data_IF_163533600303
#
_entry.id   IF_163533600303
#
_cell.length_a   1.000
_cell.length_b   1.000
_cell.length_c   1.000
_cell.angle_alpha   90.00
_cell.angle_beta   90.00
_cell.angle_gamma   90.00
#
_symmetry.space_group_name_H-M   'P 1'
#
loop_
_entity.id
_entity.type
_entity.pdbx_description
1 polymer ?
#
# COMPACT_ATOMS: atom_id res chain seq x y z
N UNK A 1 -28.34 -20.59 -48.58
CA UNK A 1 -27.21 -21.18 -48.17
C UNK A 1 -25.81 -19.90 -48.34
N UNK A 2 -24.97 -20.33 -47.82
CA UNK A 2 -23.80 -19.34 -47.55
C UNK A 2 -24.42 -18.64 -45.77
N UNK A 3 -24.32 -19.59 -45.00
CA UNK A 3 -23.63 -19.23 -43.33
C UNK A 3 -22.95 -20.70 -42.99
N UNK A 4 -22.00 -21.35 -43.51
CA UNK A 4 -21.82 -22.90 -43.03
C UNK A 4 -20.28 -23.33 -43.26
N UNK A 5 -19.12 -22.38 -43.12
CA UNK A 5 -17.83 -22.21 -43.93
C UNK A 5 -16.80 -21.51 -42.67
N UNK A 6 -16.91 -21.04 -41.67
CA UNK A 6 -16.07 -20.17 -40.69
C UNK A 6 -15.71 -20.79 -39.59
N UNK A 7 -16.02 -22.07 -39.01
CA UNK A 7 -15.98 -22.47 -37.87
C UNK A 7 -15.11 -23.29 -37.15
N UNK A 8 -14.62 -24.45 -38.40
CA UNK A 8 -13.49 -25.14 -38.97
C UNK A 8 -11.79 -25.07 -39.10
N UNK A 9 -11.28 -23.43 -38.90
CA UNK A 9 -9.61 -23.69 -39.16
C UNK A 9 -9.24 -22.73 -38.01
N UNK A 10 -9.79 -22.81 -36.71
CA UNK A 10 -8.88 -22.41 -35.23
C UNK A 10 -8.68 -23.55 -34.78
N UNK A 11 -9.26 -24.76 -35.25
CA UNK A 11 -8.81 -25.86 -34.10
C UNK A 11 -7.40 -26.87 -34.42
N UNK A 12 -6.60 -26.31 -34.48
CA UNK A 12 -5.09 -27.18 -34.78
C UNK A 12 -3.66 -26.17 -35.07
N UNK A 13 -3.97 -25.25 -33.40
CA UNK A 13 -2.51 -24.64 -33.16
C UNK A 13 -1.91 -25.06 -31.60
N UNK A 14 -2.08 -26.18 -31.03
CA UNK A 14 -1.72 -26.55 -29.85
C UNK A 14 -0.08 -26.27 -30.09
N UNK A 15 0.21 -25.26 -29.63
CA UNK A 15 1.17 -24.39 -29.29
C UNK A 15 1.55 -26.09 -28.22
N UNK A 16 3.09 -26.88 -28.76
CA UNK A 16 3.60 -27.66 -27.33
C UNK A 16 3.68 -26.80 -25.70
N UNK A 17 2.67 -27.55 -24.85
CA UNK A 17 2.62 -27.27 -23.76
C UNK A 17 3.74 -26.57 -23.35
N UNK A 18 4.52 -25.91 -22.68
CA UNK A 18 5.73 -25.30 -22.10
C UNK A 18 5.73 -26.23 -20.73
N UNK A 19 6.53 -27.01 -20.49
CA UNK A 19 6.93 -27.70 -19.08
C UNK A 19 6.30 -26.48 -17.98
N UNK A 20 5.55 -27.16 -17.40
CA UNK A 20 5.18 -26.04 -16.51
C UNK A 20 6.58 -25.22 -15.40
N UNK A 21 6.75 -24.53 -15.63
CA UNK A 21 8.17 -23.85 -14.96
C UNK A 21 8.10 -24.17 -13.43
N UNK A 22 9.03 -25.44 -13.10
CA UNK A 22 8.72 -25.30 -11.84
C UNK A 22 8.93 -24.19 -10.65
N UNK A 23 7.59 -24.24 -9.67
CA UNK A 23 7.86 -22.81 -8.96
C UNK A 23 9.27 -22.32 -8.37
N UNK A 24 9.44 -21.06 -8.63
CA UNK A 24 11.08 -20.54 -8.30
C UNK A 24 10.58 -20.12 -6.89
N UNK A 25 11.37 -20.63 -6.49
CA UNK A 25 11.74 -20.74 -4.88
C UNK A 25 12.61 -19.39 -4.22
N UNK A 26 12.19 -18.93 -3.05
CA UNK A 26 12.76 -18.13 -2.35
C UNK A 26 13.27 -18.62 -1.19
N UNK A 27 14.60 -18.76 -0.41
CA UNK A 27 14.85 -19.50 0.28
C UNK A 27 15.16 -17.82 1.96
N UNK A 28 14.74 -18.10 3.00
CA UNK A 28 14.86 -17.51 4.05
C UNK A 28 16.27 -18.32 5.24
N UNK A 29 17.31 -17.67 5.13
CA UNK A 29 18.35 -18.21 6.30
C UNK A 29 18.02 -17.33 7.69
N UNK A 30 17.93 -17.57 8.58
CA UNK A 30 17.48 -17.24 10.03
C UNK A 30 18.79 -17.73 10.70
N UNK A 31 19.82 -17.11 11.80
CA UNK A 31 20.83 -17.61 12.85
C UNK A 31 20.08 -17.94 14.01
N UNK A 32 20.54 -18.91 14.25
CA UNK A 32 20.23 -19.37 15.50
C UNK A 32 19.98 -18.55 17.03
N UNK A 33 21.23 -17.69 16.64
CA UNK A 33 21.49 -16.64 17.72
C UNK A 33 20.53 -15.49 17.77
N UNK A 34 19.91 -15.37 16.53
CA UNK A 34 18.68 -14.04 16.38
C UNK A 34 17.50 -14.04 17.16
N UNK A 35 17.76 -15.25 18.42
CA UNK A 35 16.59 -15.58 18.89
C UNK A 35 15.26 -15.12 18.59
N UNK A 36 14.98 -13.65 19.80
CA UNK A 36 13.43 -13.41 19.52
C UNK A 36 13.03 -12.69 18.10
N UNK A 37 14.11 -11.90 17.59
CA UNK A 37 13.68 -11.48 16.08
C UNK A 37 13.78 -12.57 15.00
N UNK A 38 14.52 -13.67 15.20
CA UNK A 38 14.24 -14.31 14.16
C UNK A 38 12.93 -15.57 14.46
N UNK A 39 12.60 -15.81 15.41
CA UNK A 39 11.26 -16.08 15.48
C UNK A 39 9.52 -15.16 15.56
N UNK A 40 10.24 -14.11 15.58
CA UNK A 40 9.12 -13.07 15.22
C UNK A 40 8.82 -12.61 13.90
N UNK A 41 10.41 -12.87 12.74
CA UNK A 41 10.44 -13.01 11.76
C UNK A 41 9.84 -13.87 10.88
N UNK A 42 9.92 -14.81 11.51
CA UNK A 42 9.28 -16.56 11.35
C UNK A 42 7.90 -16.46 11.31
N UNK A 43 6.98 -15.23 12.14
CA UNK A 43 5.63 -15.41 12.85
C UNK A 43 5.44 -14.60 11.66
N UNK A 44 5.93 -13.70 11.41
CA UNK A 44 5.51 -12.42 10.07
C UNK A 44 5.87 -12.96 8.94
N UNK A 45 6.22 -13.76 8.33
CA UNK A 45 6.45 -14.76 7.20
C UNK A 45 5.67 -15.87 6.89
N UNK A 46 4.94 -16.85 7.75
CA UNK A 46 4.31 -17.08 8.79
C UNK A 46 2.53 -16.62 8.12
N UNK A 47 2.07 -15.47 8.74
CA UNK A 47 1.12 -14.64 8.83
C UNK A 47 0.65 -13.65 7.71
N UNK A 48 1.74 -13.61 7.30
CA UNK A 48 1.42 -12.47 5.74
C UNK A 48 1.96 -13.14 4.41
N UNK A 49 2.34 -14.56 4.32
CA UNK A 49 2.95 -15.36 3.65
C UNK A 49 2.36 -14.61 2.02
N UNK A 50 3.54 -14.93 1.12
CA UNK A 50 3.40 -15.21 -0.22
C UNK A 50 2.30 -16.80 -0.53
N UNK A 51 1.76 -16.55 -1.50
CA UNK A 51 0.54 -17.40 -1.88
C UNK A 51 1.51 -19.24 -1.86
N UNK A 52 2.68 -19.17 -1.58
CA UNK A 52 3.57 -20.18 -0.72
C UNK A 52 4.89 -19.72 0.25
N UNK A 53 4.35 -19.96 1.57
CA UNK A 53 5.53 -18.93 2.38
C UNK A 53 6.62 -19.56 1.75
N UNK A 54 8.19 -19.14 1.95
CA UNK A 54 9.89 -19.39 1.45
C UNK A 54 9.99 -20.69 2.63
N UNK A 55 10.44 -21.42 2.13
CA UNK A 55 11.20 -22.28 3.43
C UNK A 55 12.18 -21.58 4.19
N UNK A 56 12.02 -21.58 5.34
CA UNK A 56 13.17 -21.04 6.58
C UNK A 56 13.85 -22.15 6.87
N UNK A 57 15.18 -21.64 6.99
CA UNK A 57 16.49 -23.07 7.28
C UNK A 57 17.06 -21.92 8.47
N UNK A 58 17.27 -22.70 9.64
CA UNK A 58 17.90 -22.34 10.55
C UNK A 58 19.39 -22.64 10.58
N UNK A 59 20.46 -21.86 10.61
CA UNK A 59 21.59 -22.09 10.03
C UNK A 59 22.43 -21.69 11.43
N UNK A 60 23.62 -22.63 11.51
CA UNK A 60 24.72 -21.74 12.74
C UNK A 60 24.93 -20.51 12.12
N UNK A 61 25.50 -19.95 13.62
CA UNK A 61 26.16 -18.59 13.97
C UNK A 61 27.39 -18.35 13.53
N UNK A 62 27.62 -18.37 12.13
CA UNK A 62 29.23 -19.11 11.63
C UNK A 62 29.59 -17.88 11.00
N UNK A 63 28.78 -16.61 11.20
CA UNK A 63 29.51 -15.36 9.92
C UNK A 63 28.82 -14.97 8.99
N UNK A 64 28.84 -13.79 8.65
CA UNK A 64 27.60 -13.33 7.31
C UNK A 64 28.44 -14.46 6.00
N UNK A 65 29.68 -14.51 6.04
CA UNK A 65 31.00 -15.34 4.59
C UNK A 65 30.46 -16.79 4.86
N UNK A 66 30.27 -17.17 6.04
CA UNK A 66 29.61 -18.62 6.29
C UNK A 66 28.24 -18.74 5.29
N UNK A 67 27.42 -17.87 5.94
CA UNK A 67 25.99 -17.31 5.50
C UNK A 67 26.19 -17.28 3.27
N UNK A 68 27.29 -16.28 3.34
CA UNK A 68 27.01 -16.38 1.98
C UNK A 68 27.56 -17.60 0.94
N UNK A 69 28.31 -18.47 1.80
CA UNK A 69 29.01 -19.40 1.24
C UNK A 69 27.37 -20.91 0.96
N UNK A 70 26.97 -20.84 2.60
CA UNK A 70 25.53 -21.52 2.31
C UNK A 70 24.80 -21.36 1.06
N UNK A 71 24.44 -19.79 1.21
CA UNK A 71 23.56 -19.32 0.23
C UNK A 71 23.66 -19.61 -1.18
N UNK A 72 25.25 -19.80 -1.42
CA UNK A 72 25.99 -19.99 -3.14
C UNK A 72 25.70 -21.33 -3.42
N UNK A 73 25.76 -22.31 -2.35
CA UNK A 73 25.41 -23.98 -2.23
C UNK A 73 23.80 -24.18 -2.39
N UNK A 74 23.11 -23.58 -1.87
CA UNK A 74 21.92 -23.04 -2.48
C UNK A 74 21.21 -22.97 -3.56
N UNK A 75 22.04 -21.95 -3.98
CA UNK A 75 21.14 -21.26 -5.45
C UNK A 75 21.76 -22.66 -6.63
N UNK A 76 22.77 -23.08 -6.35
CA UNK A 76 23.40 -24.27 -7.08
C UNK A 76 22.17 -25.63 -6.88
N UNK A 77 22.45 -25.82 -5.98
CA UNK A 77 21.26 -27.54 -5.62
C UNK A 77 20.14 -27.03 -5.97
N UNK A 78 19.21 -25.83 -6.08
CA UNK A 78 18.20 -25.94 -6.35
C UNK A 78 17.32 -24.91 -7.24
N UNK A 79 16.04 -24.76 -8.11
CA UNK A 79 15.78 -24.30 -8.62
C UNK A 79 15.29 -22.69 -7.77
N UNK A 80 16.02 -21.92 -7.24
CA UNK A 80 16.05 -20.80 -6.57
C UNK A 80 16.19 -19.34 -6.81
N UNK A 81 15.58 -18.53 -6.48
CA UNK A 81 15.37 -17.23 -7.50
C UNK A 81 16.39 -16.46 -6.00
N UNK A 82 16.39 -16.35 -4.79
CA UNK A 82 17.13 -15.40 -3.97
C UNK A 82 17.18 -16.46 -2.35
N UNK A 83 18.52 -16.35 -2.05
CA UNK A 83 18.26 -16.63 -0.77
C UNK A 83 18.60 -15.22 0.17
N UNK A 84 18.11 -15.05 1.17
CA UNK A 84 18.42 -14.00 2.05
C UNK A 84 18.04 -14.13 3.70
N UNK A 85 19.13 -13.14 4.39
CA UNK A 85 19.61 -13.78 5.85
C UNK A 85 19.12 -12.43 6.51
N UNK A 86 19.11 -12.31 7.88
CA UNK A 86 19.30 -11.22 8.23
C UNK A 86 20.46 -11.50 9.68
N UNK A 87 20.93 -9.95 9.75
CA UNK A 87 22.12 -10.23 10.67
C UNK A 87 22.10 -9.04 11.96
N UNK A 88 21.28 -9.89 12.88
CA UNK A 88 21.33 -8.83 14.20
C UNK A 88 22.12 -8.78 15.17
N UNK A 89 23.13 -9.31 14.51
CA UNK A 89 24.27 -8.71 15.70
C UNK A 89 24.76 -7.68 16.43
N UNK A 90 24.43 -6.61 15.71
CA UNK A 90 24.87 -5.23 16.84
C UNK A 90 23.27 -4.44 17.20
N UNK A 91 23.60 -4.15 18.55
CA UNK A 91 22.14 -3.67 18.71
C UNK A 91 21.19 -2.28 18.06
N UNK A 92 22.15 -1.55 17.55
CA UNK A 92 22.06 -0.02 16.92
C UNK A 92 21.71 -0.37 15.49
N UNK A 93 21.84 -1.44 14.75
CA UNK A 93 22.34 -1.82 13.44
C UNK A 93 21.47 -3.14 13.14
N UNK A 94 20.60 -3.76 12.44
CA UNK A 94 20.51 -4.76 11.47
C UNK A 94 20.76 -4.90 9.97
N UNK A 95 21.16 -5.92 9.52
CA UNK A 95 21.12 -5.81 7.88
C UNK A 95 20.59 -7.04 7.14
N UNK A 96 20.18 -6.79 6.48
CA UNK A 96 19.09 -8.01 5.56
C UNK A 96 20.01 -7.71 3.97
N UNK A 97 20.82 -9.00 3.99
CA UNK A 97 21.49 -9.49 2.69
C UNK A 97 20.69 -10.42 1.79
N UNK A 98 20.70 -10.21 0.81
CA UNK A 98 20.22 -11.15 -0.38
C UNK A 98 21.00 -11.59 -1.42
N UNK A 99 21.06 -13.10 -1.81
CA UNK A 99 22.00 -13.22 -2.58
C UNK A 99 20.77 -13.96 -3.92
N UNK A 100 20.33 -12.95 -5.05
CA UNK A 100 20.07 -13.62 -6.19
C UNK A 100 20.64 -14.50 -6.78
N UNK A 101 20.24 -15.37 -6.95
CA UNK A 101 20.81 -16.38 -7.51
C UNK A 101 21.03 -16.43 -9.14
N UNK A 102 20.45 -15.64 -10.03
CA UNK A 102 20.91 -15.25 -11.42
C UNK A 102 21.58 -14.59 -11.35
N UNK A 103 22.08 -13.25 -10.55
CA UNK A 103 23.38 -12.63 -10.68
C UNK A 103 24.64 -13.21 -9.84
N UNK A 104 24.32 -13.76 -8.71
CA UNK A 104 25.34 -14.08 -7.68
C UNK A 104 25.92 -12.99 -6.79
N UNK A 105 25.46 -12.23 -6.93
CA UNK A 105 26.13 -10.81 -6.54
C UNK A 105 25.30 -10.38 -5.22
N UNK A 106 25.95 -10.62 -4.02
CA UNK A 106 25.40 -10.18 -2.29
C UNK A 106 24.84 -8.57 -2.40
N UNK A 107 23.68 -8.50 -2.40
CA UNK A 107 23.02 -6.94 -1.86
C UNK A 107 22.97 -7.38 -0.16
N UNK A 108 22.81 -5.95 0.21
CA UNK A 108 22.63 -5.68 1.66
C UNK A 108 21.80 -4.58 1.69
N UNK A 109 20.87 -4.48 3.10
CA UNK A 109 20.28 -3.37 3.26
C UNK A 109 20.48 -3.07 5.03
N UNK A 110 20.80 -2.24 5.36
CA UNK A 110 20.96 -1.40 6.86
C UNK A 110 19.84 -0.93 7.47
N UNK A 111 19.66 -1.36 8.16
CA UNK A 111 18.35 -1.12 9.37
C UNK A 111 18.27 -0.54 10.34
N UNK A 112 18.47 0.65 10.87
CA UNK A 112 18.28 1.14 11.98
C UNK A 112 17.83 0.57 13.07
N UNK A 113 18.46 0.53 14.37
CA UNK A 113 17.46 0.12 15.41
C UNK A 113 17.55 0.90 16.50
N UNK A 114 16.62 1.36 16.77
CA UNK A 114 15.91 2.47 18.00
C UNK A 114 15.79 1.36 19.13
N UNK A 115 16.82 1.93 20.74
CA UNK A 115 16.11 0.61 21.65
C UNK A 115 14.57 0.75 21.99
N UNK A 116 14.38 -0.33 22.32
CA UNK A 116 12.86 -0.28 22.73
C UNK A 116 11.39 -0.12 21.56
N UNK A 117 11.96 -0.21 20.00
CA UNK A 117 11.81 0.01 18.69
C UNK A 117 11.66 -1.21 17.93
N UNK A 118 12.58 -2.43 18.97
CA UNK A 118 12.67 -3.58 17.87
C UNK A 118 11.79 -4.08 17.30
N UNK A 119 10.58 -4.15 17.94
CA UNK A 119 9.21 -5.03 16.51
C UNK A 119 9.38 -4.29 15.27
N UNK A 120 9.69 -2.80 15.25
CA UNK A 120 9.39 -1.96 14.23
C UNK A 120 10.65 -2.58 13.10
N UNK A 121 12.20 -2.93 13.88
CA UNK A 121 12.89 -3.12 13.35
C UNK A 121 12.58 -4.39 12.17
N UNK A 122 12.18 -5.61 13.08
CA UNK A 122 11.32 -7.05 12.44
C UNK A 122 10.78 -6.50 11.08
N UNK A 123 9.79 -5.63 11.60
CA UNK A 123 8.94 -5.43 10.58
C UNK A 123 9.34 -4.72 9.09
N UNK A 124 10.25 -4.14 9.34
CA UNK A 124 11.23 -3.61 8.33
C UNK A 124 12.07 -4.43 7.73
N UNK A 125 12.42 -5.34 8.43
CA UNK A 125 13.57 -6.44 7.55
C UNK A 125 12.37 -6.89 6.81
N UNK A 126 11.63 -7.66 7.23
CA UNK A 126 10.36 -8.46 6.70
C UNK A 126 9.92 -7.79 5.68
N UNK A 127 9.41 -6.64 5.65
CA UNK A 127 9.27 -5.24 4.04
C UNK A 127 10.24 -5.71 3.27
N UNK A 128 11.20 -5.49 3.39
CA UNK A 128 12.41 -5.26 2.75
C UNK A 128 12.68 -6.92 1.99
N UNK A 129 12.70 -7.60 3.04
CA UNK A 129 12.70 -9.27 2.38
C UNK A 129 11.37 -9.76 1.16
N UNK A 130 10.62 -9.44 1.93
CA UNK A 130 9.49 -9.57 0.54
C UNK A 130 9.28 -8.69 -0.57
N UNK A 131 9.76 -7.55 -0.59
CA UNK A 131 9.46 -6.59 -1.36
C UNK A 131 11.03 -6.80 -2.37
N UNK A 132 11.98 -7.00 -1.82
CA UNK A 132 12.97 -7.92 -2.62
C UNK A 132 12.85 -8.86 -3.43
N UNK A 133 11.70 -9.92 -2.52
CA UNK A 133 11.79 -11.35 -3.06
C UNK A 133 11.00 -11.17 -4.58
N UNK A 134 9.54 -10.76 -4.29
CA UNK A 134 9.14 -9.92 -5.30
C UNK A 134 9.53 -9.17 -6.47
N UNK A 135 10.52 -8.10 -6.47
CA UNK A 135 11.07 -7.96 -7.60
C UNK A 135 12.17 -8.78 -7.73
N UNK A 136 13.20 -9.32 -7.34
CA UNK A 136 13.57 -10.92 -8.48
C UNK A 136 13.11 -11.91 -9.10
N UNK A 137 12.30 -11.61 -7.94
CA UNK A 137 11.29 -12.78 -9.05
C UNK A 137 10.63 -12.67 -10.40
N UNK A 138 9.99 -10.85 -10.57
CA UNK A 138 9.80 -10.35 -11.81
C UNK A 138 11.41 -10.32 -12.75
N UNK A 139 12.14 -10.08 -12.34
CA UNK A 139 13.56 -9.38 -12.56
C UNK A 139 13.31 -7.67 -12.49
N UNK A 140 13.23 -7.21 -12.03
CA UNK A 140 13.14 -5.94 -11.32
C UNK A 140 14.43 -5.43 -10.41
N UNK A 141 14.84 -4.54 -10.74
CA UNK A 141 16.24 -3.82 -9.87
C UNK A 141 15.74 -3.37 -8.62
N UNK A 142 16.40 -4.71 -7.49
CA UNK A 142 16.28 -4.22 -6.08
C UNK A 142 16.89 -3.20 -5.38
N UNK A 143 16.15 -2.14 -4.70
CA UNK A 143 16.66 -1.45 -3.76
C UNK A 143 17.75 -1.38 -2.80
N UNK A 144 18.69 -2.27 -2.79
CA UNK A 144 19.75 -2.91 -2.06
C UNK A 144 21.16 -2.68 -2.44
N UNK A 145 21.63 -1.93 -1.83
CA UNK A 145 23.29 -1.95 -1.96
C UNK A 145 24.01 -3.13 -2.31
N UNK A 146 24.97 -2.91 -3.56
CA UNK A 146 26.02 -4.06 -3.63
C UNK A 146 26.84 -4.54 -2.51
N UNK A 147 26.75 -6.16 -2.12
CA UNK A 147 27.81 -6.14 -1.08
C UNK A 147 29.02 -6.13 -1.82
N UNK A 148 30.09 -6.08 -0.72
CA UNK A 148 31.69 -6.52 -1.60
C UNK A 148 31.53 -7.83 -0.49
N UNK A 149 32.02 -8.62 -1.25
CA UNK A 149 32.07 -9.93 -0.60
C UNK A 149 33.24 -10.08 0.39
N UNK A 150 34.27 -9.10 -0.16
CA UNK A 150 35.43 -9.06 0.57
C UNK A 150 35.26 -8.01 1.88
N UNK A 151 34.50 -7.38 1.94
CA UNK A 151 34.11 -6.65 3.07
C UNK A 151 33.15 -7.18 4.29
N UNK A 152 32.36 -8.09 3.45
CA UNK A 152 31.83 -9.45 4.23
C UNK A 152 32.93 -10.35 5.73
N UNK A 153 32.75 -9.59 6.88
CA UNK A 153 33.70 -9.72 7.74
C UNK A 153 34.69 -9.25 7.92
N UNK A 154 34.70 -8.24 8.55
CA UNK A 154 36.07 -7.55 9.15
C UNK A 154 35.87 -7.01 10.85
N UNK A 155 36.44 -7.85 11.76
CA UNK A 155 35.88 -6.82 13.08
C UNK A 155 36.84 -5.88 12.77
N UNK A 156 36.33 -4.70 12.81
CA UNK A 156 36.43 -3.30 12.91
C UNK A 156 36.47 -3.19 14.57
N UNK A 157 37.81 -2.97 14.84
CA UNK A 157 38.00 -2.45 16.03
C UNK A 157 37.66 -0.69 16.20
N UNK A 158 36.98 -0.22 17.12
CA UNK A 158 36.97 1.46 17.48
C UNK A 158 38.33 1.96 16.73
N UNK A 159 38.39 2.82 15.62
CA UNK A 159 39.18 3.80 15.14
C UNK A 159 39.54 4.48 16.66
N UNK A 160 40.96 4.74 16.69
CA UNK A 160 41.61 4.75 17.39
C UNK A 160 40.74 6.70 17.39
N UNK A 161 40.74 7.15 18.88
CA UNK A 161 39.72 8.67 19.01
C UNK A 161 40.65 9.57 18.59
N UNK A 162 40.13 9.81 16.84
CA UNK A 162 41.15 10.86 16.64
C UNK A 162 41.26 12.43 17.44
N UNK A 163 41.84 13.26 17.92
CA UNK A 163 41.90 14.08 18.57
C UNK A 163 40.71 15.48 18.67
N UNK A 164 39.51 15.62 19.15
CA UNK A 164 38.99 16.44 18.41
C UNK A 164 39.06 17.75 17.91
N UNK A 165 38.74 17.87 16.59
CA UNK A 165 39.19 19.50 16.50
C UNK A 165 38.30 19.99 17.37
N UNK A 166 38.96 21.50 17.56
CA UNK A 166 38.48 22.20 18.33
C UNK A 166 37.08 22.26 17.83
N UNK A 167 35.31 22.19 18.08
CA UNK A 167 34.71 22.73 17.08
C UNK A 167 34.39 24.49 16.81
N UNK A 168 35.18 23.84 15.72
CA UNK A 168 34.43 25.44 14.74
C UNK A 168 33.14 25.14 14.91
N UNK A 169 32.55 26.19 15.56
CA UNK A 169 31.28 26.47 15.63
C UNK A 169 30.61 26.29 14.30
N UNK A 170 29.21 25.42 14.11
CA UNK A 170 28.57 25.08 12.61
C UNK A 170 28.27 27.13 12.28
N UNK A 171 28.42 27.28 11.28
CA UNK A 171 28.14 28.73 10.73
C UNK A 171 26.42 28.55 10.56
N UNK A 172 25.85 29.58 11.18
CA UNK A 172 24.56 29.84 11.79
C UNK A 172 23.80 28.79 10.41
N UNK A 173 22.77 27.95 11.03
CA UNK A 173 22.38 27.71 9.90
C UNK A 173 21.71 28.60 9.02
N UNK A 174 22.10 28.48 7.70
CA UNK A 174 21.49 29.69 6.66
C UNK A 174 19.59 29.48 6.67
N UNK A 175 19.18 30.65 7.07
CA UNK A 175 17.54 29.81 6.89
C UNK A 175 17.25 29.71 5.48
N UNK A 176 16.93 28.29 5.59
CA UNK A 176 16.37 27.34 4.61
C UNK A 176 15.55 28.28 3.88
N UNK A 177 15.46 29.15 2.66
CA UNK A 177 14.27 30.26 2.37
C UNK A 177 12.83 29.76 2.36
N UNK A 178 12.20 30.29 3.57
CA UNK A 178 11.03 29.93 4.31
C UNK A 178 9.88 29.52 2.53
N UNK A 179 9.69 28.35 2.32
CA UNK A 179 9.07 28.58 0.91
C UNK A 179 7.31 28.38 1.30
N UNK A 180 7.05 29.08 0.50
CA UNK A 180 5.55 29.58 1.05
C UNK A 180 4.65 28.43 0.76
N UNK A 181 4.35 27.95 2.00
CA UNK A 181 3.27 27.04 2.07
C UNK A 181 2.27 27.54 1.43
N UNK A 182 2.00 25.95 0.57
CA UNK A 182 0.85 26.26 -0.74
C UNK A 182 -0.36 25.48 -0.12
N UNK A 183 -1.61 25.98 -0.28
CA UNK A 183 -2.89 25.68 -0.17
C UNK A 183 -3.43 25.07 -1.70
N UNK A 184 -4.40 23.93 -1.58
CA UNK A 184 -5.08 23.63 -3.39
C UNK A 184 -6.29 23.86 -2.74
N UNK A 185 -7.06 23.91 -3.35
CA UNK A 185 -8.57 23.56 -3.27
C UNK A 185 -8.92 22.99 -4.53
N UNK A 186 -9.83 21.61 -4.26
CA UNK A 186 -10.43 20.91 -5.50
C UNK A 186 -11.74 20.79 -5.15
N UNK A 187 -12.62 21.01 -6.23
CA UNK A 187 -13.72 20.76 -6.36
C UNK A 187 -14.10 19.85 -7.78
N UNK A 188 -15.17 18.67 -7.79
CA UNK A 188 -15.32 17.69 -9.01
C UNK A 188 -16.59 16.77 -8.68
N UNK A 189 -16.20 15.50 -9.38
CA UNK A 189 -16.60 14.57 -8.80
C UNK A 189 -16.35 13.58 -8.77
N UNK A 190 -16.96 12.97 -7.74
CA UNK A 190 -16.88 12.06 -7.16
C UNK A 190 -17.75 10.33 -7.42
N UNK A 191 -16.57 9.63 -7.54
CA UNK A 191 -17.96 8.37 -7.85
C UNK A 191 -17.44 7.08 -7.11
N UNK A 192 -18.12 6.11 -6.50
CA UNK A 192 -17.93 5.00 -5.67
C UNK A 192 -18.80 3.61 -5.86
N UNK A 193 -18.32 2.79 -5.86
CA UNK A 193 -19.32 1.28 -5.72
C UNK A 193 -19.59 0.89 -4.61
N UNK A 194 -21.16 0.67 -4.32
CA UNK A 194 -21.35 0.30 -2.81
C UNK A 194 -22.12 -0.58 -2.72
N UNK A 195 -22.36 -1.61 -3.89
CA UNK A 195 -23.23 -2.74 -3.36
C UNK A 195 -23.34 -3.46 -4.71
N UNK A 196 -23.86 -4.98 -4.75
CA UNK A 196 -23.83 -5.05 -6.11
C UNK A 196 -25.06 -4.71 -7.02
N UNK A 197 -25.97 -4.15 -6.26
CA UNK A 197 -27.21 -3.24 -7.23
C UNK A 197 -27.99 -1.80 -6.74
N UNK A 198 -27.22 -0.39 -6.57
CA UNK A 198 -26.98 -0.23 -8.17
C UNK A 198 -25.18 -0.12 -7.74
N UNK A 199 -24.43 -0.63 -8.79
CA UNK A 199 -23.28 -0.99 -8.46
C UNK A 199 -22.66 0.62 -8.55
N UNK A 200 -22.69 1.69 -9.01
CA UNK A 200 -22.20 2.75 -9.08
C UNK A 200 -23.06 4.23 -8.35
N UNK A 201 -22.59 4.86 -7.82
CA UNK A 201 -22.81 6.12 -7.21
C UNK A 201 -22.01 7.10 -7.83
N UNK A 202 -23.01 8.36 -8.33
CA UNK A 202 -22.23 9.45 -8.51
C UNK A 202 -22.56 10.68 -7.53
N UNK A 203 -21.40 11.66 -7.61
CA UNK A 203 -21.81 12.22 -6.70
C UNK A 203 -20.56 13.93 -6.80
N UNK A 204 -20.70 14.70 -5.74
CA UNK A 204 -19.62 15.94 -5.95
C UNK A 204 -18.62 15.89 -4.70
N UNK A 205 -17.38 16.51 -5.16
CA UNK A 205 -16.60 16.30 -3.84
C UNK A 205 -15.61 17.51 -3.61
N UNK A 206 -15.34 17.66 -2.87
CA UNK A 206 -14.85 18.97 -2.17
C UNK A 206 -13.70 18.99 -1.85
N UNK A 207 -12.15 19.60 -1.38
CA UNK A 207 -11.15 18.92 -0.90
C UNK A 207 -9.68 20.41 -0.99
N UNK A 208 -9.75 20.52 0.27
CA UNK A 208 -8.97 21.33 1.35
C UNK A 208 -7.37 20.79 0.94
N UNK A 209 -6.62 20.95 0.71
CA UNK A 209 -5.43 20.27 1.08
C UNK A 209 -4.16 21.55 1.37
N UNK A 210 -2.81 21.23 2.01
CA UNK A 210 -1.59 22.06 2.30
C UNK A 210 -0.73 21.01 2.29
N UNK A 211 0.09 21.39 1.89
CA UNK A 211 1.66 21.03 1.37
C UNK A 211 2.84 21.75 2.07
N UNK A 212 2.70 20.80 3.07
CA UNK A 212 4.16 21.03 4.02
C UNK A 212 5.61 20.84 4.06
N UNK A 213 5.72 19.90 2.46
CA UNK A 213 6.74 19.35 1.76
C UNK A 213 6.24 19.62 0.10
N UNK A 214 7.67 19.99 -0.61
CA UNK A 214 7.08 19.75 -2.28
C UNK A 214 6.61 18.23 -2.22
N UNK A 215 6.68 17.30 -2.05
CA UNK A 215 5.91 16.23 -2.09
C UNK A 215 5.16 15.55 -1.12
N UNK A 216 5.01 16.17 -0.08
CA UNK A 216 4.32 15.54 0.51
C UNK A 216 2.52 16.72 1.32
N UNK A 217 1.74 16.07 0.98
CA UNK A 217 0.21 16.71 1.30
C UNK A 217 -0.51 16.00 2.54
N UNK A 218 -1.20 17.04 3.04
CA UNK A 218 -2.01 16.96 4.38
C UNK A 218 -3.71 17.13 3.43
N UNK A 219 -4.87 16.31 3.38
CA UNK A 219 -5.96 16.80 3.02
C UNK A 219 -6.89 16.29 4.16
N UNK A 220 -8.07 17.49 4.07
CA UNK A 220 -9.43 17.83 4.35
C UNK A 220 -10.06 17.27 3.23
N UNK A 221 -11.38 16.09 3.19
CA UNK A 221 -12.17 16.35 2.06
C UNK A 221 -13.72 15.92 2.38
N UNK A 222 -14.64 16.20 1.58
CA UNK A 222 -16.06 15.66 1.64
C UNK A 222 -16.22 15.51 0.75
N UNK A 223 -17.06 14.40 0.19
CA UNK A 223 -17.59 14.12 -0.84
C UNK A 223 -19.06 13.67 -0.27
N UNK A 224 -20.57 14.44 -1.46
CA UNK A 224 -21.66 14.11 -1.37
C UNK A 224 -22.04 13.04 -2.75
N UNK A 225 -22.76 11.95 -2.05
CA UNK A 225 -22.50 10.84 -3.32
C UNK A 225 -24.22 10.99 -3.33
N UNK A 226 -24.59 11.41 -4.30
CA UNK A 226 -26.16 11.61 -4.50
C UNK A 226 -27.37 10.89 -4.47
N UNK A 227 -28.41 10.64 -3.79
CA UNK A 227 -29.25 10.19 -3.36
C UNK A 227 -29.71 8.61 -4.69
N UNK A 228 -29.22 7.73 -4.12
CA UNK A 228 -29.97 6.23 -4.89
C UNK A 228 -31.78 5.70 -4.23
N UNK A 229 -32.30 5.16 -5.34
CA UNK A 229 -33.43 4.38 -4.77
C UNK A 229 -33.39 3.20 -4.90
N UNK A 230 -34.20 2.45 -4.53
CA UNK A 230 -34.46 0.73 -4.76
C UNK A 230 -36.02 0.62 -4.88
N UNK A 231 -36.44 -0.23 -5.25
CA UNK A 231 -38.28 -0.18 -5.32
C UNK A 231 -38.51 -1.46 -4.13
N UNK A 232 -37.51 -1.81 -3.45
CA UNK A 232 -37.50 -2.78 -2.58
C UNK A 232 -36.88 -2.49 -1.50
N UNK A 233 -37.30 -2.17 -0.22
CA UNK A 233 -38.43 -1.62 0.04
C UNK A 233 -38.94 -0.19 -0.56
N UNK A 234 -40.71 -0.55 -0.95
CA UNK A 234 -40.86 0.59 -1.35
C UNK A 234 -40.64 2.18 -1.10
N UNK A 235 -39.96 3.35 -1.67
CA UNK A 235 -39.35 4.22 -1.76
C UNK A 235 -37.91 4.61 -0.66
N UNK A 236 -37.26 3.39 -0.81
CA UNK A 236 -36.02 3.29 0.12
C UNK A 236 -35.09 4.05 -0.94
N UNK A 237 -34.53 5.29 0.03
CA UNK A 237 -33.70 6.58 -0.78
C UNK A 237 -32.77 6.45 0.50
N UNK A 238 -31.04 6.72 -0.05
CA UNK A 238 -30.06 7.16 0.42
C UNK A 238 -29.13 7.96 0.71
N UNK A 239 -28.71 8.25 1.54
CA UNK A 239 -27.74 9.62 0.80
C UNK A 239 -26.41 8.84 1.79
N UNK A 240 -25.41 9.37 0.65
CA UNK A 240 -24.21 9.18 1.85
C UNK A 240 -23.01 10.35 1.89
N UNK A 241 -22.58 10.58 2.84
CA UNK A 241 -21.51 11.38 3.06
C UNK A 241 -20.49 11.19 3.57
N UNK A 242 -19.09 11.15 2.75
CA UNK A 242 -17.70 10.95 3.20
C UNK A 242 -17.05 12.16 3.63
N UNK A 243 -15.83 11.83 4.56
CA UNK A 243 -15.58 13.21 5.33
C UNK A 243 -14.03 12.31 5.11
N UNK A 244 -12.94 12.15 5.01
CA UNK A 244 -11.94 12.64 4.96
C UNK A 244 -10.86 13.18 5.53
N UNK A 245 -9.30 12.81 5.98
CA UNK A 245 -8.17 12.70 6.12
C UNK A 245 -7.66 11.79 5.58
N UNK A 246 -6.47 12.83 4.48
CA UNK A 246 -5.54 12.30 3.93
C UNK A 246 -4.34 12.82 4.11
N UNK A 247 -3.50 11.94 3.94
CA UNK A 247 -1.48 11.97 3.58
C UNK A 247 -1.85 11.66 2.40
N UNK A 248 -0.94 12.27 1.48
CA UNK A 248 -0.87 12.56 0.06
C UNK A 248 0.96 12.27 -0.38
N UNK A 249 1.64 11.70 -1.43
CA UNK A 249 2.82 11.82 -1.88
C UNK A 249 2.27 12.68 -3.00
N UNK A 250 3.24 13.75 -3.99
CA UNK A 250 2.73 14.27 -4.83
C UNK A 250 4.43 14.22 -5.24
N UNK A 251 4.22 12.99 -6.84
CA UNK A 251 5.53 12.74 -7.68
C UNK A 251 5.29 13.28 -8.98
N UNK A 252 6.38 14.37 -8.72
CA UNK A 252 6.19 14.37 -10.24
C UNK A 252 7.50 14.05 -11.29
N UNK A 253 6.40 13.63 -12.12
CA UNK A 253 6.78 12.83 -13.08
C UNK A 253 7.50 13.36 -14.32
N UNK A 254 6.59 15.05 -14.54
CA UNK A 254 7.19 15.71 -15.39
C UNK A 254 7.17 17.46 -14.96
N UNK A 255 7.64 18.01 -15.92
CA UNK A 255 7.28 19.81 -15.18
C UNK A 255 6.11 20.18 -15.28
N UNK A 256 4.51 19.47 -15.70
CA UNK A 256 3.34 19.29 -16.30
C UNK A 256 2.52 18.27 -15.78
N UNK A 257 2.85 17.25 -15.16
CA UNK A 257 2.12 16.49 -14.21
C UNK A 257 3.22 16.14 -13.55
N UNK A 258 2.03 15.60 -12.19
CA UNK A 258 2.16 15.02 -10.72
C UNK A 258 1.28 13.71 -10.74
N UNK A 259 2.08 12.69 -10.06
CA UNK A 259 1.37 11.41 -9.47
C UNK A 259 1.50 11.69 -8.43
N UNK A 260 -0.18 11.62 -8.08
CA UNK A 260 -0.60 11.95 -6.43
C UNK A 260 -1.01 10.60 -5.75
N UNK A 261 -0.20 9.85 -5.10
CA UNK A 261 -0.40 8.61 -4.24
C UNK A 261 -1.17 9.33 -3.14
N UNK A 262 -2.33 8.63 -2.38
CA UNK A 262 -2.81 9.17 -0.94
C UNK A 262 -3.32 8.28 -0.76
N UNK A 263 -3.74 7.97 1.04
CA UNK A 263 -4.32 6.99 2.15
C UNK A 263 -4.68 7.96 3.31
N UNK A 264 -5.53 7.32 3.71
CA UNK A 264 -5.74 7.94 5.41
C UNK A 264 -7.23 7.85 5.60
N UNK A 265 -7.69 7.84 6.91
CA UNK A 265 -9.20 7.24 7.60
C UNK A 265 -10.19 8.19 7.10
N UNK A 266 -11.10 7.86 6.62
CA UNK A 266 -12.57 8.41 6.26
C UNK A 266 -13.87 7.46 7.30
N UNK A 267 -14.62 8.85 7.35
CA UNK A 267 -15.74 8.45 8.05
C UNK A 267 -16.64 8.48 6.73
N UNK A 268 -18.24 7.96 6.97
CA UNK A 268 -18.70 7.65 6.57
C UNK A 268 -20.07 7.75 7.21
N UNK A 269 -21.13 8.59 6.60
CA UNK A 269 -21.99 9.27 7.16
C UNK A 269 -23.42 8.18 6.43
N UNK A 270 -23.94 7.41 6.29
CA UNK A 270 -25.08 7.17 5.44
C UNK A 270 -26.62 7.40 6.03
N UNK A 271 -27.06 8.26 5.26
CA UNK A 271 -28.63 8.27 5.90
C UNK A 271 -29.40 7.80 4.86
N UNK A 272 -31.01 7.02 5.49
CA UNK A 272 -31.83 6.28 4.71
C UNK A 272 -33.37 6.79 5.54
N UNK A 273 -34.39 6.34 4.20
CA UNK A 273 -35.75 6.70 4.55
C UNK A 273 -35.97 5.50 3.91
N UNK A 274 -37.23 5.21 4.41
CA UNK A 274 -38.18 4.26 3.15
C UNK A 274 -39.45 4.50 3.65
N UNK A 275 -40.85 3.95 2.92
CA UNK A 275 -42.00 4.55 3.37
C UNK A 275 -42.70 3.72 4.54
N UNK A 276 -41.25 2.31 5.00
CA UNK A 276 -42.17 1.76 6.57
C UNK A 276 -41.54 2.30 7.45
N UNK A 277 -40.29 3.19 7.43
CA UNK A 277 -39.48 4.18 8.03
C UNK A 277 -39.11 5.73 7.74
N UNK A 278 -40.18 6.68 8.14
CA UNK A 278 -39.95 7.75 8.01
C UNK A 278 -39.25 9.12 8.27
N UNK A 279 -39.04 8.47 9.78
CA UNK A 279 -37.76 9.25 10.38
C UNK A 279 -36.66 9.20 9.68
N UNK A 280 -36.08 8.26 9.54
CA UNK A 280 -34.78 8.02 8.33
C UNK A 280 -33.75 7.95 9.25
N UNK A 281 -32.70 6.79 9.07
CA UNK A 281 -32.46 6.18 9.80
C UNK A 281 -30.87 6.89 9.48
N UNK A 282 -29.75 7.25 10.49
CA UNK A 282 -28.45 7.89 10.10
C UNK A 282 -27.16 6.59 10.65
N UNK A 283 -26.02 6.52 10.01
CA UNK A 283 -25.01 5.20 10.17
C UNK A 283 -23.84 6.10 10.38
N UNK A 284 -22.66 5.81 10.78
CA UNK A 284 -21.46 6.41 10.68
C UNK A 284 -21.14 4.86 10.56
N UNK A 285 -20.34 4.77 9.90
CA UNK A 285 -19.40 3.81 9.27
C UNK A 285 -17.55 4.26 8.89
N UNK A 286 -17.08 3.83 10.33
CA UNK A 286 -15.37 3.97 9.88
C UNK A 286 -15.00 2.87 8.88
N UNK A 287 -13.93 4.00 7.60
CA UNK A 287 -12.91 3.28 6.67
C UNK A 287 -12.23 3.39 6.09
N UNK A 288 -10.80 3.00 5.78
CA UNK A 288 -9.89 3.51 5.36
C UNK A 288 -9.84 3.58 3.64
N UNK A 289 -9.65 5.08 3.22
CA UNK A 289 -9.50 5.03 1.51
C UNK A 289 -7.94 5.15 1.11
N UNK A 290 -7.84 5.12 -0.34
CA UNK A 290 -6.25 5.01 -0.60
C UNK A 290 -6.76 5.13 -2.51
N UNK A 291 -6.18 6.19 -2.73
CA UNK A 291 -6.11 6.73 -4.29
C UNK A 291 -5.06 6.68 -4.32
N UNK A 292 -4.68 6.39 -6.40
CA UNK A 292 -3.86 7.07 -7.43
C UNK A 292 -4.44 7.59 -8.04
N UNK A 293 -3.73 9.03 -8.27
CA UNK A 293 -4.30 10.05 -9.55
C UNK A 293 -3.17 10.54 -10.34
N UNK A 294 -3.53 11.35 -10.96
CA UNK A 294 -2.86 12.55 -12.35
C UNK A 294 -2.99 13.75 -12.00
N UNK A 295 -2.04 14.75 -11.68
CA UNK A 295 -2.51 16.29 -11.74
C UNK A 295 -1.69 16.33 -12.51
N UNK A 296 -2.23 16.74 -13.93
CA UNK A 296 -1.75 17.51 -15.40
C UNK A 296 -1.89 19.43 -14.69
N UNK A 297 -0.78 20.22 -15.24
CA UNK A 297 -1.12 21.28 -14.70
C UNK A 297 -1.43 22.19 -15.99
N UNK A 298 -3.14 22.81 -16.55
CA UNK A 298 -3.48 23.31 -16.99
C UNK A 298 -2.94 24.50 -17.09
N UNK A 299 -2.60 25.48 -16.31
CA UNK A 299 -2.25 26.91 -16.61
C UNK A 299 -1.71 27.37 -15.04
N UNK A 300 -0.36 28.22 -15.29
CA UNK A 300 0.37 29.01 -14.49
C UNK A 300 0.12 30.24 -14.46
N UNK A 301 -0.55 30.84 -13.48
CA UNK A 301 0.20 32.26 -13.29
C UNK A 301 1.01 32.22 -12.14
N UNK A 302 1.07 33.96 -11.86
CA UNK A 302 2.03 34.15 -10.78
C UNK A 302 2.37 33.86 -9.39
N UNK A 303 1.35 33.33 -9.21
CA UNK A 303 0.28 33.11 -7.65
C UNK A 303 -0.07 31.80 -7.51
N UNK A 304 -1.14 31.78 -8.82
CA UNK A 304 -1.96 30.46 -9.17
C UNK A 304 -1.48 29.23 -10.24
N UNK A 305 -1.32 28.11 -9.62
CA UNK A 305 -1.67 27.59 -10.48
C UNK A 305 -3.54 26.19 -10.73
N UNK A 306 -3.28 25.96 -11.90
CA UNK A 306 -4.79 24.85 -12.01
C UNK A 306 -4.04 24.14 -12.22
N UNK A 307 -4.82 22.86 -12.34
CA UNK A 307 -4.61 21.41 -12.66
C UNK A 307 -5.63 20.94 -12.58
N UNK A 308 -6.08 19.74 -12.98
CA UNK A 308 -7.00 18.75 -13.32
C UNK A 308 -6.72 17.71 -12.41
N UNK A 309 -7.57 17.22 -11.54
CA UNK A 309 -7.35 16.06 -10.25
C UNK A 309 -8.28 14.66 -10.98
N UNK A 310 -7.24 13.59 -11.56
CA UNK A 310 -8.07 12.59 -12.24
C UNK A 310 -7.81 11.20 -11.08
N UNK A 311 -8.57 10.59 -10.72
CA UNK A 311 -7.92 9.32 -10.19
C UNK A 311 -8.85 8.05 -9.99
N UNK A 312 -8.77 7.07 -9.29
CA UNK A 312 -9.14 5.83 -8.80
C UNK A 312 -8.75 5.51 -7.65
N UNK A 313 -9.11 4.47 -6.74
CA UNK A 313 -9.25 3.93 -5.66
C UNK A 313 -10.08 2.75 -5.06
N UNK A 314 -9.54 3.29 -3.82
CA UNK A 314 -10.58 1.91 -2.79
C UNK A 314 -10.97 2.47 -1.20
N UNK A 315 -11.88 2.54 -1.39
CA UNK A 315 -12.56 2.37 0.46
C UNK A 315 -12.83 1.16 0.79
N UNK A 316 -12.30 1.13 2.28
CA UNK A 316 -12.67 -0.16 3.03
C UNK A 316 -13.06 -0.01 3.81
N UNK A 317 -14.93 -0.66 4.58
CA UNK A 317 -15.16 -0.45 5.68
C UNK A 317 -14.43 -1.34 6.64
N UNK A 318 -14.30 -0.73 7.90
CA UNK A 318 -13.68 -1.48 8.78
C UNK A 318 -14.36 -2.27 9.56
N UNK A 319 -16.17 -2.27 9.48
CA UNK A 319 -17.02 -3.25 10.14
C UNK A 319 -17.78 -3.31 8.77
N UNK A 320 -18.80 -4.66 9.03
CA UNK A 320 -19.61 -5.08 8.29
C UNK A 320 -20.87 -4.31 8.55
N UNK A 321 -21.39 -4.19 7.39
CA UNK A 321 -22.52 -2.88 7.40
C UNK A 321 -23.94 -3.56 6.84
N UNK A 322 -24.91 -4.14 7.78
CA UNK A 322 -26.40 -4.64 7.05
C UNK A 322 -26.90 -3.40 7.36
N UNK A 323 -27.48 -2.29 6.39
CA UNK A 323 -28.84 -1.80 6.61
C UNK A 323 -29.70 -2.70 7.06
N UNK A 324 -30.35 -2.05 7.74
CA UNK A 324 -31.78 -2.59 8.05
C UNK A 324 -33.25 -1.72 7.96
N UNK A 325 -34.32 -2.40 7.41
CA UNK A 325 -35.34 -1.26 7.83
C UNK A 325 -36.33 -2.25 8.74
N UNK A 326 -37.47 -1.71 9.31
CA UNK A 326 -38.12 -2.85 10.28
C UNK A 326 -39.70 -2.69 9.76
N UNK A 327 -40.47 -3.34 9.62
CA UNK A 327 -42.10 -3.34 9.18
C UNK A 327 -42.57 -2.55 10.37
N UNK A 328 -43.02 -1.67 9.24
CA UNK A 328 -43.75 -0.10 10.25
C UNK A 328 -44.96 -0.30 11.48
N UNK A 329 -45.53 -1.62 11.94
CA UNK A 329 -45.83 -1.78 12.78
C UNK A 329 -45.17 -2.64 13.95
N UNK A 330 -44.17 -3.05 13.94
CA UNK A 330 -43.32 -3.90 14.50
C UNK A 330 -42.89 -3.41 15.94
N UNK A 331 -43.44 -3.60 16.91
CA UNK A 331 -43.25 -3.36 18.23
C UNK A 331 -41.62 -3.24 18.58
N UNK A 332 -40.57 -4.28 17.90
CA UNK A 332 -39.49 -4.54 17.86
C UNK A 332 -38.81 -4.80 16.81
N UNK A 333 -37.65 -4.01 16.02
CA UNK A 333 -36.92 -4.60 15.14
C UNK A 333 -36.12 -5.50 15.15
N UNK A 334 -36.60 -7.16 15.42
CA UNK A 334 -36.03 -8.25 15.50
C UNK A 334 -36.83 -9.31 14.56
N UNK A 335 -35.82 -10.81 14.41
CA UNK A 335 -36.46 -11.54 14.01
C UNK A 335 -36.69 -11.53 12.75
N UNK A 336 -38.40 -12.06 12.10
CA UNK A 336 -38.77 -11.63 10.82
C UNK A 336 -38.86 -10.15 10.43
N UNK A 337 -39.47 -9.13 11.32
CA UNK A 337 -39.61 -7.60 11.32
C UNK A 337 -38.38 -6.87 10.69
N UNK A 338 -37.01 -7.55 10.97
CA UNK A 338 -35.78 -7.10 10.58
C UNK A 338 -35.47 -7.10 8.67
N UNK A 339 -35.70 -6.05 8.28
CA UNK A 339 -34.97 -6.45 6.59
C UNK A 339 -33.97 -5.80 6.08
N UNK A 340 -32.55 -6.71 5.48
CA UNK A 340 -31.61 -6.42 5.39
C UNK A 340 -31.69 -5.53 3.79
N UNK A 341 -31.55 -4.53 3.82
CA UNK A 341 -31.99 -3.45 2.60
C UNK A 341 -30.80 -3.14 1.50
N UNK A 342 -29.30 -3.04 2.35
CA UNK A 342 -28.62 -3.31 1.51
C UNK A 342 -27.47 -3.60 1.83
N UNK A 343 -26.93 -4.54 1.40
CA UNK A 343 -25.59 -5.72 1.33
C UNK A 343 -24.20 -4.61 0.80
N UNK A 344 -24.08 -3.88 2.03
CA UNK A 344 -22.43 -2.85 1.10
C UNK A 344 -21.33 -3.45 1.26
N UNK A 345 -20.71 -3.40 -0.02
CA UNK A 345 -19.15 -4.17 0.05
C UNK A 345 -18.02 -3.57 0.85
N UNK A 346 -17.47 -4.77 1.58
CA UNK A 346 -16.28 -4.10 2.59
C UNK A 346 -15.08 -3.29 1.50
N UNK A 347 -15.20 -3.75 0.68
CA UNK A 347 -13.95 -2.77 -0.14
C UNK A 347 -14.81 -2.55 -1.81
N UNK A 348 -14.99 -1.34 -2.11
CA UNK A 348 -15.44 -0.06 -2.70
C UNK A 348 -14.51 0.59 -3.66
N UNK A 349 -14.74 0.15 -4.84
CA UNK A 349 -13.79 0.89 -5.84
C UNK A 349 -14.48 2.25 -5.99
N UNK A 350 -13.54 3.20 -5.84
CA UNK A 350 -13.67 4.72 -6.37
C UNK A 350 -13.37 5.21 -7.81
N UNK A 351 -13.54 6.62 -8.23
CA UNK A 351 -13.20 7.16 -8.68
C UNK A 351 -13.69 8.49 -8.44
N UNK A 352 -12.72 9.61 -8.98
CA UNK A 352 -12.55 11.27 -9.27
C UNK A 352 -11.96 11.75 -10.41
N UNK A 353 -12.45 13.08 -10.46
CA UNK A 353 -12.26 14.01 -11.17
C UNK A 353 -12.74 15.38 -11.29
N UNK A 354 -11.81 16.05 -10.73
CA UNK A 354 -12.09 17.49 -10.73
C UNK A 354 -11.12 18.71 -10.78
N UNK A 355 -11.25 20.25 -10.77
CA UNK A 355 -10.51 20.94 -10.92
C UNK A 355 -9.95 21.26 -9.66
N UNK A 356 -8.66 21.63 -9.17
CA UNK A 356 -7.35 22.03 -8.77
C UNK A 356 -6.72 23.35 -8.44
N UNK A 357 -7.28 23.73 -7.66
CA UNK A 357 -6.34 25.88 -8.13
C UNK A 357 -5.61 26.04 -6.34
N UNK A 358 -4.71 25.59 -6.70
CA UNK A 358 -2.95 25.94 -5.95
C UNK A 358 -2.84 27.44 -5.83
N UNK A 359 -2.76 28.18 -4.47
CA UNK A 359 -2.77 29.90 -4.19
C UNK A 359 -1.14 29.60 -3.12
#
# INVERSE_FOLDING_TARGET
>A
MIVLAFALATLLSATPAEPAAQPRRVVVQVAETDGVAAAELAALVERHGLAEPPPMQVAPDDGTRARLTTARAQCDAAPTVAVFWLDARRNDEWRVYALPCDTGAPLVREIVVTRGEEEASIEAAWVIMRSSSVAIAEGHEVAMQGADPAAIDPPTAPPPAAAKPSPVAPPPPRDAPKRPLRWQLTAGYGGEAMSTRPRWRNGVLARLSFAPRPRLRLALGYALLLPATRDEPAGFTWWQHQIGLWIAAALPVHPQLALELRAGPELELVRWRSQADVRGRVRAVPRVGADVGLQPVLARGRRTVLALDVGVGLAIALVDVDFVTCATAAAACAGADRRVVLDAWRVRPRARAGLSVQF
#
